data_IF_413831614358
#
_entry.id   IF_413831614358
#
_cell.length_a   1.000
_cell.length_b   1.000
_cell.length_c   1.000
_cell.angle_alpha   90.00
_cell.angle_beta   90.00
_cell.angle_gamma   90.00
#
_symmetry.space_group_name_H-M   'P 1'
#
loop_
_entity.id
_entity.type
_entity.pdbx_description
1 polymer ?
#
# COMPACT_ATOMS: atom_id res chain seq x y z
N UNK A 1 -6.21 9.09 27.61
CA UNK A 1 -5.62 10.37 27.14
C UNK A 1 -6.31 9.55 25.30
N UNK A 2 -5.82 8.40 25.00
CA UNK A 2 -5.99 7.90 23.77
C UNK A 2 -7.49 8.06 23.10
N UNK A 3 -8.75 7.98 24.14
CA UNK A 3 -10.48 8.48 23.40
C UNK A 3 -9.83 10.33 23.04
N UNK A 4 -9.42 10.64 23.63
CA UNK A 4 -9.49 12.38 23.35
C UNK A 4 -8.20 12.24 21.98
N UNK A 5 -7.53 11.99 21.75
CA UNK A 5 -6.77 11.63 20.74
C UNK A 5 -7.90 11.08 19.56
N UNK A 6 -8.32 9.74 19.51
CA UNK A 6 -9.60 9.45 18.94
C UNK A 6 -10.53 10.52 18.62
N UNK A 7 -10.81 10.90 19.28
CA UNK A 7 -12.34 12.04 19.15
C UNK A 7 -11.56 13.25 18.03
N UNK A 8 -10.96 13.97 18.33
CA UNK A 8 -9.85 14.75 17.67
C UNK A 8 -9.93 14.28 16.63
N UNK A 9 -8.64 13.00 16.19
CA UNK A 9 -8.63 12.98 14.82
C UNK A 9 -9.60 12.45 14.08
N UNK A 10 -11.19 12.37 14.44
CA UNK A 10 -12.62 12.08 13.89
C UNK A 10 -12.86 13.25 13.71
N UNK A 11 -12.80 14.35 14.25
CA UNK A 11 -13.14 15.46 14.31
C UNK A 11 -12.00 16.57 12.99
N UNK A 12 -10.91 15.93 12.98
CA UNK A 12 -10.30 16.78 12.15
C UNK A 12 -10.62 16.27 10.20
N UNK A 13 -11.15 14.43 10.61
CA UNK A 13 -11.23 13.57 9.32
C UNK A 13 -12.94 14.28 8.94
N UNK A 14 -13.40 14.43 9.43
CA UNK A 14 -14.31 14.99 9.15
C UNK A 14 -14.29 16.59 8.78
N UNK A 15 -13.30 17.33 9.31
CA UNK A 15 -13.04 18.81 8.47
C UNK A 15 -12.37 18.68 7.14
N UNK A 16 -11.69 17.45 7.10
CA UNK A 16 -10.89 17.51 5.89
C UNK A 16 -11.68 16.38 4.56
N UNK A 17 -13.02 15.71 5.33
CA UNK A 17 -13.96 15.48 4.09
C UNK A 17 -14.63 16.83 3.91
N UNK A 18 -15.02 17.41 4.87
CA UNK A 18 -16.52 18.21 4.58
C UNK A 18 -16.31 19.84 4.25
N UNK A 19 -15.34 20.28 4.57
CA UNK A 19 -14.55 21.87 4.76
C UNK A 19 -14.59 22.23 2.98
N UNK A 20 -15.14 23.24 2.95
CA UNK A 20 -15.17 24.15 1.77
C UNK A 20 -13.74 24.74 1.04
N UNK A 21 -12.83 24.99 1.83
CA UNK A 21 -11.33 25.62 1.95
C UNK A 21 -10.45 24.36 2.01
N UNK A 22 -9.82 24.00 0.78
CA UNK A 22 -8.67 23.22 0.33
C UNK A 22 -7.74 23.55 1.53
N UNK A 23 -7.22 24.24 2.15
CA UNK A 23 -5.66 24.54 3.45
C UNK A 23 -6.65 23.82 4.15
N UNK A 24 -7.60 24.47 4.71
CA UNK A 24 -8.11 23.17 5.67
C UNK A 24 -8.23 21.94 5.88
N UNK A 25 -8.80 21.39 4.73
CA UNK A 25 -8.60 19.92 4.58
C UNK A 25 -7.24 19.36 4.48
N UNK A 26 -6.22 20.37 3.96
CA UNK A 26 -4.75 19.67 3.99
C UNK A 26 -4.23 19.28 5.07
N UNK A 27 -4.26 20.85 5.80
CA UNK A 27 -3.90 20.72 7.05
C UNK A 27 -3.89 19.87 8.08
N UNK A 28 -5.79 19.73 7.69
CA UNK A 28 -6.61 18.84 9.01
C UNK A 28 -6.30 17.18 8.54
N UNK A 29 -5.89 16.63 7.38
CA UNK A 29 -5.03 15.07 6.86
C UNK A 29 -3.42 15.53 7.95
N UNK A 30 -3.03 16.34 7.45
CA UNK A 30 -1.54 16.52 8.28
C UNK A 30 -1.42 16.51 9.26
N UNK A 31 -2.59 16.76 9.89
CA UNK A 31 -2.52 16.29 12.04
C UNK A 31 -2.70 15.21 12.18
N UNK A 32 -4.22 14.72 11.38
CA UNK A 32 -4.27 13.08 11.30
C UNK A 32 -3.59 12.33 10.74
N UNK A 33 -2.59 12.45 9.91
CA UNK A 33 -1.68 11.54 9.71
C UNK A 33 -0.03 11.21 11.15
N UNK A 34 -0.36 13.26 11.84
CA UNK A 34 0.46 12.76 12.90
C UNK A 34 0.01 12.12 13.83
N UNK A 35 -1.12 12.44 14.33
CA UNK A 35 -1.91 11.77 15.68
C UNK A 35 -1.71 10.00 15.08
N UNK A 36 -2.21 9.58 13.78
CA UNK A 36 -2.25 7.89 13.73
C UNK A 36 -0.99 7.31 13.27
N UNK A 37 0.38 8.32 13.09
CA UNK A 37 1.72 7.94 13.20
C UNK A 37 2.64 7.62 14.69
N UNK A 38 1.71 8.36 15.20
CA UNK A 38 2.10 8.34 17.19
C UNK A 38 1.49 6.92 17.77
N UNK A 39 0.39 6.55 17.02
CA UNK A 39 -1.05 5.78 17.68
C UNK A 39 -0.23 4.58 17.71
N UNK A 40 -1.03 3.53 18.44
CA UNK A 40 -0.64 1.97 18.34
C UNK A 40 -1.82 1.23 17.17
N UNK A 41 -1.19 0.95 16.30
CA UNK A 41 -1.68 0.41 15.17
C UNK A 41 -2.78 -0.07 15.50
N UNK A 42 -3.23 -0.98 16.11
CA UNK A 42 -4.90 -1.07 16.52
C UNK A 42 -5.79 -0.50 16.61
N UNK A 43 -5.46 0.61 17.31
CA UNK A 43 -5.91 1.68 17.52
C UNK A 43 -6.11 2.87 16.51
N UNK A 44 -4.78 3.03 15.60
CA UNK A 44 -4.93 3.67 14.54
C UNK A 44 -6.07 3.00 13.24
N UNK A 45 -6.13 1.90 12.94
CA UNK A 45 -7.07 1.13 12.16
C UNK A 45 -8.26 1.32 12.21
N UNK A 46 -8.76 1.81 13.39
CA UNK A 46 -10.15 1.93 13.81
C UNK A 46 -10.93 3.38 12.86
N UNK A 47 -9.62 4.11 12.50
CA UNK A 47 -9.84 5.09 11.79
C UNK A 47 -9.61 5.28 10.67
N UNK A 48 -9.42 3.72 9.52
CA UNK A 48 -9.25 4.11 8.92
C UNK A 48 -10.22 3.78 7.51
N UNK A 49 -11.59 3.31 8.21
CA UNK A 49 -12.64 3.65 7.13
C UNK A 49 -13.21 5.23 7.03
N UNK A 50 -12.84 6.02 7.88
CA UNK A 50 -12.73 7.73 7.45
C UNK A 50 -11.86 7.67 6.77
N UNK A 51 -10.58 6.90 6.58
CA UNK A 51 -9.48 7.54 5.45
C UNK A 51 -9.89 7.16 4.18
N UNK A 52 -11.17 6.23 3.91
CA UNK A 52 -10.95 5.81 2.92
C UNK A 52 -12.21 6.50 1.72
N UNK A 53 -13.10 7.27 2.78
CA UNK A 53 -13.76 8.40 2.80
C UNK A 53 -13.46 9.12 1.48
N UNK A 54 -12.21 9.77 2.36
CA UNK A 54 -11.39 10.79 1.61
C UNK A 54 -11.21 10.29 -0.45
N UNK A 55 -11.31 9.22 -0.30
CA UNK A 55 -10.83 8.97 -1.93
C UNK A 55 -12.12 9.38 -2.99
N UNK A 56 -12.99 10.23 -2.47
CA UNK A 56 -14.41 10.22 -3.24
C UNK A 56 -14.06 11.77 -2.92
N UNK A 57 -13.18 12.82 -2.59
CA UNK A 57 -13.00 13.68 -2.74
C UNK A 57 -12.72 14.73 -4.57
N UNK A 58 -13.25 15.71 -4.80
CA UNK A 58 -12.71 15.97 -5.97
C UNK A 58 -11.51 16.91 -5.94
N UNK A 59 -11.02 17.03 -5.01
CA UNK A 59 -9.87 17.89 -5.31
C UNK A 59 -8.45 17.08 -5.20
N UNK A 60 -7.63 16.52 -6.38
CA UNK A 60 -6.72 15.94 -6.59
C UNK A 60 -5.43 16.06 -5.42
N UNK A 61 -5.17 17.27 -4.76
CA UNK A 61 -4.49 17.45 -3.39
C UNK A 61 -4.88 16.52 -2.70
N UNK A 62 -6.39 16.65 -1.99
CA UNK A 62 -6.41 15.55 -0.75
C UNK A 62 -6.31 14.05 -1.38
N UNK A 63 -6.56 13.58 -2.79
CA UNK A 63 -6.45 11.99 -2.57
C UNK A 63 -4.77 12.11 -2.57
N UNK A 64 -4.07 13.07 -2.94
CA UNK A 64 -2.06 12.76 -3.03
C UNK A 64 -2.30 12.87 -1.32
N UNK A 65 -3.02 13.55 -0.76
CA UNK A 65 -2.46 13.49 1.09
C UNK A 65 -2.99 11.94 1.42
N UNK A 66 -4.14 11.99 1.07
CA UNK A 66 -4.81 10.23 1.39
C UNK A 66 -3.47 9.53 1.37
N UNK A 67 -2.96 9.32 0.13
CA UNK A 67 -2.01 8.16 -0.03
C UNK A 67 -0.56 8.57 1.04
N UNK A 68 -0.41 9.43 0.65
CA UNK A 68 0.58 9.88 2.22
C UNK A 68 0.64 9.45 3.00
N UNK A 69 -0.67 9.56 3.45
CA UNK A 69 -1.20 9.36 5.02
C UNK A 69 -1.33 7.26 4.94
N UNK A 70 -1.46 6.69 4.06
CA UNK A 70 -1.60 5.51 3.86
C UNK A 70 -0.16 5.21 3.89
N UNK A 71 0.48 5.63 3.45
CA UNK A 71 2.10 4.86 3.25
C UNK A 71 2.49 4.96 4.45
N UNK A 72 2.69 6.03 4.97
CA UNK A 72 3.27 6.24 6.44
C UNK A 72 2.20 5.26 7.38
N UNK A 73 1.07 5.17 7.31
CA UNK A 73 0.70 4.18 8.70
C UNK A 73 0.73 3.01 8.27
N UNK A 74 0.24 2.92 7.22
CA UNK A 74 -0.63 1.39 6.57
C UNK A 74 0.50 0.33 6.49
N UNK A 75 1.70 0.83 6.11
CA UNK A 75 3.00 0.13 6.55
C UNK A 75 3.41 -0.54 7.87
N UNK A 76 2.80 0.31 9.32
CA UNK A 76 2.95 0.36 10.41
C UNK A 76 2.03 -0.45 11.22
N UNK A 77 0.84 -0.69 10.54
CA UNK A 77 -0.63 -1.16 10.99
C UNK A 77 -0.80 -1.94 9.29
N UNK A 78 0.11 -3.14 8.99
CA UNK A 78 -0.11 -3.80 8.04
C UNK A 78 -1.07 -5.45 8.35
N UNK A 79 -1.35 -5.68 9.50
CA UNK A 79 -2.57 -6.63 9.73
C UNK A 79 -3.85 -6.10 9.40
N UNK A 80 -3.91 -4.65 9.07
CA UNK A 80 -5.12 -3.36 9.19
C UNK A 80 -5.16 -2.94 8.11
N UNK A 81 -4.52 -3.20 7.21
CA UNK A 81 -3.99 -2.25 5.96
C UNK A 81 -5.36 -2.88 4.53
N UNK A 82 -5.48 -4.10 4.49
CA UNK A 82 -6.18 -4.49 3.96
C UNK A 82 -7.65 -3.44 3.44
N UNK A 83 -7.58 -3.24 4.28
CA UNK A 83 -8.93 -2.06 3.93
C UNK A 83 -8.60 -0.52 2.94
N UNK A 84 -7.11 -0.48 3.31
CA UNK A 84 -6.65 0.93 2.65
C UNK A 84 -5.75 0.41 1.11
N UNK A 85 -5.57 -1.11 0.93
CA UNK A 85 -4.74 -1.08 -0.59
C UNK A 85 -5.94 -1.06 -1.61
N UNK A 86 -7.35 -1.51 -1.59
CA UNK A 86 -7.88 -0.89 -2.49
C UNK A 86 -8.25 0.41 -2.94
N UNK A 87 -7.99 1.74 -2.17
CA UNK A 87 -7.92 2.81 -2.37
C UNK A 87 -7.09 3.00 -3.33
N UNK A 88 -5.50 2.87 -2.93
CA UNK A 88 -4.40 2.89 -4.06
C UNK A 88 -4.84 2.20 -5.56
N UNK A 89 -5.41 0.80 -5.55
CA UNK A 89 -5.80 0.40 -6.76
C UNK A 89 -6.96 1.27 -7.34
N UNK A 90 -7.98 1.79 -6.68
CA UNK A 90 -8.90 2.46 -7.62
C UNK A 90 -8.09 4.26 -7.98
N UNK A 91 -6.55 4.51 -7.16
CA UNK A 91 -5.98 5.56 -7.68
C UNK A 91 -5.14 5.21 -9.00
N UNK A 92 -5.11 3.88 -9.27
CA UNK A 92 -4.83 3.32 -10.44
C UNK A 92 -5.21 4.25 -11.77
N UNK A 93 -6.79 4.55 -11.87
CA UNK A 93 -7.20 4.54 -12.76
C UNK A 93 -7.72 6.22 -12.21
N UNK A 94 -7.32 6.73 -11.27
CA UNK A 94 -7.30 8.51 -11.46
C UNK A 94 -7.00 9.49 -12.45
N UNK A 95 -8.05 10.28 -12.83
CA UNK A 95 -8.08 11.38 -13.64
C UNK A 95 -6.70 12.10 -13.86
N UNK A 96 -6.56 12.58 -12.73
CA UNK A 96 -5.13 12.75 -12.10
C UNK A 96 -3.90 12.21 -12.43
N UNK A 97 -3.26 12.18 -13.10
CA UNK A 97 -2.30 11.29 -13.48
C UNK A 97 -0.79 11.68 -12.17
N UNK A 98 -0.34 12.40 -11.51
CA UNK A 98 0.08 12.39 -10.50
C UNK A 98 -0.32 11.66 -9.54
N UNK A 99 -1.76 11.78 -9.49
CA UNK A 99 -2.37 11.00 -7.78
C UNK A 99 -2.08 9.13 -8.50
N UNK A 100 -2.10 8.64 -9.58
CA UNK A 100 -2.19 7.52 -10.41
C UNK A 100 -0.70 7.38 -10.06
N UNK A 101 0.52 8.05 -10.35
CA UNK A 101 2.09 7.94 -10.53
C UNK A 101 2.12 7.47 -8.53
N UNK A 102 1.56 8.39 -8.32
CA UNK A 102 2.16 8.56 -6.39
C UNK A 102 1.03 7.37 -5.79
N UNK A 103 0.40 6.63 -6.64
CA UNK A 103 -0.56 5.49 -5.89
C UNK A 103 0.20 4.15 -6.46
N UNK A 104 0.82 4.17 -7.98
CA UNK A 104 2.21 3.49 -8.06
C UNK A 104 3.32 2.85 -7.19
N UNK A 105 3.80 4.52 -7.11
CA UNK A 105 4.99 4.25 -5.98
C UNK A 105 4.63 3.73 -4.24
N UNK A 106 3.39 4.46 -3.69
CA UNK A 106 2.96 3.94 -2.38
C UNK A 106 2.74 2.31 -2.82
N UNK A 107 1.87 1.62 -3.66
CA UNK A 107 1.98 0.65 -4.11
C UNK A 107 2.85 -0.64 -4.37
N UNK A 108 3.37 0.00 -4.35
CA UNK A 108 5.23 -0.52 -4.82
C UNK A 108 5.70 -0.78 -3.57
N UNK A 109 6.22 0.02 -2.58
CA UNK A 109 6.42 0.15 -1.36
C UNK A 109 5.66 -0.99 -0.25
N UNK A 110 4.53 -1.06 -0.65
CA UNK A 110 3.58 -1.92 0.26
C UNK A 110 3.66 -3.48 -0.66
N UNK A 111 3.86 -3.77 -1.76
CA UNK A 111 4.03 -5.12 -2.57
C UNK A 111 5.30 -5.65 -2.17
N UNK A 112 6.21 -5.09 -1.97
CA UNK A 112 7.83 -5.15 -1.59
C UNK A 112 7.61 -5.68 -0.06
N UNK A 113 6.97 -4.38 1.09
CA UNK A 113 7.22 -5.08 2.12
C UNK A 113 5.72 -5.74 2.43
N UNK A 114 4.93 -6.63 1.48
CA UNK A 114 3.98 -7.28 1.95
C UNK A 114 5.13 -8.92 1.55
N UNK A 115 5.59 -8.87 0.68
CA UNK A 115 6.22 -9.64 -0.19
C UNK A 115 7.63 -10.44 1.44
N UNK A 116 8.32 -9.73 1.50
CA UNK A 116 9.17 -9.62 2.78
C UNK A 116 8.50 -9.91 3.85
N UNK A 117 7.14 -9.62 4.10
CA UNK A 117 6.55 -10.46 5.89
C UNK A 117 6.14 -12.03 5.27
N UNK A 118 5.75 -11.99 3.94
CA UNK A 118 5.32 -13.30 3.83
C UNK A 118 6.87 -14.39 3.77
N UNK A 119 7.41 -13.76 3.14
CA UNK A 119 8.47 -14.40 3.65
C UNK A 119 9.12 -14.66 4.74
N UNK A 120 9.35 -13.53 5.54
CA UNK A 120 9.55 -13.91 6.95
C UNK A 120 8.63 -14.92 7.56
N UNK A 121 7.22 -14.81 7.65
CA UNK A 121 6.11 -15.88 8.00
C UNK A 121 6.31 -16.77 7.61
N UNK A 122 7.02 -17.23 6.70
CA UNK A 122 6.74 -18.62 6.18
C UNK A 122 8.34 -19.62 6.80
N UNK A 123 9.62 -18.37 6.46
CA UNK A 123 11.08 -19.01 6.90
C UNK A 123 10.99 -19.29 8.50
N UNK A 124 9.88 -18.43 9.47
CA UNK A 124 10.08 -18.32 10.69
C UNK A 124 9.08 -19.73 11.49
N UNK A 125 7.56 -19.53 10.72
CA UNK A 125 6.66 -20.61 11.48
C UNK A 125 6.22 -21.63 10.03
N UNK A 126 6.55 -21.58 9.25
CA UNK A 126 6.20 -22.50 8.23
C UNK A 126 5.04 -22.22 7.61
N UNK A 127 4.38 -21.10 8.02
CA UNK A 127 3.21 -20.92 7.89
C UNK A 127 2.40 -19.51 7.84
N UNK A 128 1.91 -18.67 6.56
CA UNK A 128 1.36 -17.30 6.57
C UNK A 128 0.07 -17.47 7.40
N UNK A 129 0.01 -16.20 7.69
CA UNK A 129 -1.34 -15.67 8.56
C UNK A 129 -2.21 -15.33 7.43
N UNK A 130 -3.27 -15.45 7.83
CA UNK A 130 -4.83 -15.38 7.05
C UNK A 130 -5.03 -14.05 6.60
N UNK A 131 -4.61 -12.63 7.58
CA UNK A 131 -4.64 -11.62 7.17
C UNK A 131 -3.62 -11.31 5.69
N UNK A 132 -2.39 -11.63 6.30
CA UNK A 132 -1.54 -11.39 4.98
C UNK A 132 -1.66 -12.28 3.61
N UNK A 133 -2.38 -13.46 4.00
CA UNK A 133 -3.15 -13.81 2.67
C UNK A 133 -4.10 -12.97 1.91
N UNK A 134 -4.80 -12.45 2.58
CA UNK A 134 -5.48 -11.73 2.32
C UNK A 134 -4.87 -10.25 1.49
N UNK A 135 -4.40 -9.44 2.23
CA UNK A 135 -3.53 -8.66 1.89
C UNK A 135 -2.44 -9.09 0.59
N UNK A 136 -2.55 -10.01 0.14
CA UNK A 136 -1.69 -10.44 -0.48
C UNK A 136 -2.36 -10.56 -1.99
N UNK A 137 -3.73 -11.35 -1.53
CA UNK A 137 -5.06 -11.13 -3.12
C UNK A 137 -4.89 -9.59 -3.46
N UNK A 138 -5.17 -8.50 -3.05
CA UNK A 138 -5.16 -7.27 -3.47
C UNK A 138 -3.67 -6.79 -3.60
N UNK A 139 -2.45 -6.91 -3.13
CA UNK A 139 -1.20 -7.19 -4.40
C UNK A 139 -1.11 -7.68 -5.46
N UNK A 140 -1.68 -8.97 -5.43
CA UNK A 140 -1.56 -9.56 -6.74
C UNK A 140 -2.64 -8.71 -7.91
N UNK A 141 -4.08 -8.38 -7.60
CA UNK A 141 -4.72 -7.38 -8.13
C UNK A 141 -4.06 -5.80 -8.77
N UNK A 142 -3.22 -5.33 -7.79
CA UNK A 142 -2.64 -4.26 -8.06
C UNK A 142 -1.21 -4.59 -9.04
N UNK A 143 -0.66 -5.43 -8.82
CA UNK A 143 0.32 -5.74 -9.66
C UNK A 143 -0.22 -5.94 -11.40
N UNK A 144 -1.17 -6.37 -11.47
CA UNK A 144 -2.05 -6.69 -12.45
C UNK A 144 -2.79 -5.72 -13.22
N UNK A 145 -3.02 -5.05 -12.79
CA UNK A 145 -3.48 -3.43 -13.08
C UNK A 145 -2.19 -2.89 -13.37
N UNK A 146 -1.44 -2.45 -12.27
CA UNK A 146 0.32 -2.01 -12.94
C UNK A 146 0.39 -2.49 -14.04
N UNK A 147 0.84 -3.41 -14.35
CA UNK A 147 1.10 -4.19 -15.86
C UNK A 147 0.83 -3.92 -16.90
N UNK A 148 -0.66 -3.69 -16.86
CA UNK A 148 -2.17 -3.24 -18.13
C UNK A 148 -1.53 -2.06 -18.20
N UNK A 149 -1.19 -0.82 -17.25
CA UNK A 149 -0.43 0.34 -17.39
C UNK A 149 0.32 0.13 -18.35
N UNK A 150 1.50 -0.20 -18.04
CA UNK A 150 3.08 -0.66 -18.54
C UNK A 150 2.60 -0.81 -20.06
N UNK A 151 1.54 -1.66 -20.48
CA UNK A 151 1.45 -2.72 -21.82
C UNK A 151 0.49 -1.20 -22.54
N UNK A 152 -0.69 -1.00 -21.61
CA UNK A 152 -1.34 0.18 -22.37
C UNK A 152 -1.09 1.31 -23.37
N UNK A 153 -1.33 1.88 -24.01
CA UNK A 153 -0.74 3.32 -24.31
C UNK A 153 -1.76 4.23 -23.34
N UNK A 154 -0.70 5.36 -23.20
CA UNK A 154 -1.30 6.40 -21.68
C UNK A 154 0.12 6.93 -21.58
N UNK A 155 -0.48 7.86 -20.37
CA UNK A 155 0.85 8.74 -19.82
C UNK A 155 2.46 8.17 -19.72
N UNK A 156 3.46 8.97 -20.43
CA UNK A 156 4.53 8.70 -20.05
C UNK A 156 4.91 8.33 -18.72
N UNK A 157 4.68 9.47 -17.87
CA UNK A 157 4.61 9.49 -16.71
C UNK A 157 4.60 8.21 -15.50
N UNK A 158 3.78 8.09 -15.89
CA UNK A 158 2.72 7.00 -15.05
C UNK A 158 3.22 5.67 -15.90
N UNK A 159 3.67 5.80 -17.26
CA UNK A 159 3.91 4.52 -17.93
C UNK A 159 5.61 4.26 -17.13
N UNK A 160 6.14 5.24 -17.39
CA UNK A 160 7.72 4.77 -16.56
C UNK A 160 7.21 4.53 -15.17
N UNK A 161 6.51 4.59 -14.42
CA UNK A 161 6.77 4.58 -12.87
C UNK A 161 6.43 2.50 -12.93
N UNK A 162 5.12 3.16 -13.52
CA UNK A 162 4.61 1.61 -14.08
C UNK A 162 5.86 0.04 -14.70
N UNK A 163 6.56 0.93 -15.59
CA UNK A 163 8.05 0.05 -15.61
C UNK A 163 8.97 -0.14 -14.76
N UNK A 164 9.10 0.80 -13.92
CA UNK A 164 9.81 0.90 -12.91
C UNK A 164 9.74 -0.56 -11.72
N UNK A 165 7.71 -0.45 -11.67
CA UNK A 165 7.33 -1.44 -10.75
C UNK A 165 7.82 -3.26 -11.24
N UNK A 166 7.27 -3.28 -12.55
CA UNK A 166 7.74 -4.40 -13.20
C UNK A 166 9.30 -4.68 -13.24
N UNK A 167 9.85 -3.64 -13.56
CA UNK A 167 11.48 -4.02 -13.08
C UNK A 167 11.96 -4.55 -11.78
N UNK A 168 11.03 -3.65 -10.73
CA UNK A 168 10.86 -4.05 -9.42
C UNK A 168 10.26 -5.56 -8.90
N UNK A 169 9.58 -5.79 -9.48
CA UNK A 169 8.70 -7.45 -9.43
C UNK A 169 9.90 -8.17 -10.04
N UNK A 170 10.65 -8.29 -11.20
CA UNK A 170 11.35 -9.31 -11.68
C UNK A 170 12.05 -9.61 -10.89
N UNK A 171 12.94 -8.30 -10.33
CA UNK A 171 14.18 -8.29 -9.45
C UNK A 171 13.48 -9.23 -8.40
N UNK A 172 12.22 -9.02 -7.60
CA UNK A 172 12.41 -9.41 -6.49
C UNK A 172 12.43 -11.27 -6.99
N UNK A 173 11.96 -11.59 -7.55
CA UNK A 173 11.72 -13.10 -8.22
C UNK A 173 13.17 -13.84 -9.44
N UNK A 174 14.02 -12.87 -9.38
CA UNK A 174 14.94 -13.70 -10.22
C UNK A 174 16.00 -13.36 -9.04
N UNK A 175 16.67 -14.29 -8.15
CA UNK A 175 17.92 -14.17 -7.26
C UNK A 175 19.32 -14.02 -8.09
N UNK A 176 20.35 -13.22 -7.77
CA UNK A 176 21.53 -13.10 -8.02
C UNK A 176 22.01 -14.31 -7.78
N UNK A 177 22.08 -14.92 -9.33
CA UNK A 177 22.15 -16.32 -9.75
C UNK A 177 23.90 -17.29 -8.61
N UNK A 178 24.36 -16.67 -7.70
CA UNK A 178 25.85 -16.44 -7.09
C UNK A 178 25.84 -17.42 -5.66
N UNK A 179 24.06 -17.51 -5.23
CA UNK A 179 24.44 -17.73 -4.06
C UNK A 179 23.71 -19.73 -3.49
N UNK A 180 24.31 -20.27 -4.68
CA UNK A 180 23.57 -21.33 -4.77
C UNK A 180 24.40 -22.32 -3.70
N UNK A 181 25.04 -22.09 -2.89
CA UNK A 181 25.88 -22.84 -2.05
C UNK A 181 25.19 -23.18 -0.11
N UNK A 182 24.66 -22.31 -0.45
CA UNK A 182 24.09 -22.63 1.35
C UNK A 182 22.56 -23.04 1.21
N UNK A 183 22.36 -24.18 0.81
CA UNK A 183 20.89 -25.23 0.97
C UNK A 183 20.65 -25.96 2.09
N UNK A 184 19.86 -25.09 3.08
CA UNK A 184 18.86 -26.09 3.93
C UNK A 184 17.59 -25.04 4.33
N UNK A 185 17.63 -23.86 4.25
CA UNK A 185 16.57 -23.30 4.70
C UNK A 185 16.13 -22.10 3.79
N UNK A 186 17.30 -21.19 3.09
CA UNK A 186 16.85 -20.19 1.86
C UNK A 186 16.17 -21.62 0.65
N UNK A 187 16.39 -22.34 -0.14
CA UNK A 187 16.01 -22.79 -0.91
C UNK A 187 14.36 -22.98 -0.93
N UNK A 188 14.22 -23.26 0.27
CA UNK A 188 12.99 -23.69 0.57
C UNK A 188 11.49 -22.17 0.67
N UNK A 189 12.06 -21.56 1.03
CA UNK A 189 12.09 -19.81 1.05
C UNK A 189 11.75 -19.49 -0.65
N UNK A 190 12.97 -19.86 -1.59
CA UNK A 190 13.05 -19.33 -3.02
C UNK A 190 11.64 -20.13 -3.67
N UNK A 191 11.80 -21.17 -3.27
CA UNK A 191 10.75 -21.97 -4.10
C UNK A 191 9.20 -21.83 -3.55
N UNK A 192 8.93 -21.36 -2.24
CA UNK A 192 8.20 -20.97 -1.66
C UNK A 192 7.22 -19.68 -2.33
N UNK A 193 8.35 -18.43 -2.91
CA UNK A 193 8.38 -17.33 -3.38
C UNK A 193 8.14 -17.62 -4.98
N UNK A 194 8.68 -18.42 -5.62
CA UNK A 194 8.73 -19.19 -6.94
C UNK A 194 7.25 -19.81 -7.05
N UNK A 195 6.95 -20.87 -5.96
CA UNK A 195 5.41 -21.23 -6.10
C UNK A 195 3.96 -20.01 -5.65
N UNK A 196 4.38 -19.32 -4.94
CA UNK A 196 3.68 -18.02 -4.91
C UNK A 196 3.77 -17.17 -6.66
N UNK A 197 4.40 -16.95 -7.13
CA UNK A 197 4.81 -16.60 -8.70
C UNK A 197 4.00 -17.37 -9.66
N UNK A 198 4.44 -18.86 -9.46
CA UNK A 198 3.65 -19.81 -10.19
C UNK A 198 2.44 -19.64 -10.10
N UNK A 199 1.71 -19.87 -8.91
CA UNK A 199 0.23 -19.80 -8.49
C UNK A 199 -0.58 -18.95 -9.44
N UNK A 200 0.57 -17.76 -9.58
CA UNK A 200 -0.45 -16.34 -10.22
C UNK A 200 0.56 -15.39 -11.46
N UNK A 201 0.68 -16.83 -12.17
CA UNK A 201 0.88 -16.40 -13.22
C UNK A 201 0.00 -17.06 -14.48
#
# INVERSE_FOLDING_TARGET
MAAASRDQALSLLAAANNHGDLAVKLSSLKQVRGILSSADPSLAAELFPYLVELQSSPESLVRKSLIETIEDIGLKAMEHSSILVPVLLAFLRDGDSRVAGKSIVCGTNFFCRVLEEITMQFRWHGKVERWLEELWTWMVRFKDAVFAIALEPGLVGTKLLALKFLETHVLLFTSDSNDFENFTKEGIAFLFVMAISLKYF
#
